data_IF_333743431402
#
_entry.id   IF_333743431402
#
_cell.length_a   1.000
_cell.length_b   1.000
_cell.length_c   1.000
_cell.angle_alpha   90.00
_cell.angle_beta   90.00
_cell.angle_gamma   90.00
#
_symmetry.space_group_name_H-M   'P 1'
#
loop_
_entity.id
_entity.type
_entity.pdbx_description
1 polymer ?
#
# COMPACT_ATOMS: atom_id res chain seq x y z
N UNK A 1 7.25 -6.66 0.43
CA UNK A 1 6.38 -5.27 0.93
C UNK A 1 6.51 -4.42 -0.65
N UNK A 2 5.03 -3.64 -0.47
CA UNK A 2 4.64 -3.19 -2.01
C UNK A 2 4.99 -1.63 -1.86
N UNK A 3 5.09 -0.67 -2.65
CA UNK A 3 5.05 0.40 -3.05
C UNK A 3 3.81 0.61 -3.99
N UNK A 4 3.16 1.87 -3.54
CA UNK A 4 1.44 2.17 -4.20
C UNK A 4 2.10 3.01 -5.61
N UNK A 5 2.05 2.64 -6.32
CA UNK A 5 2.98 3.44 -7.56
C UNK A 5 1.51 4.13 -8.09
N UNK A 6 0.58 3.83 -8.44
CA UNK A 6 -0.64 4.85 -8.96
C UNK A 6 -1.43 4.16 -7.75
N UNK A 7 -1.97 5.82 -7.76
CA UNK A 7 -3.36 5.70 -6.92
C UNK A 7 -5.16 5.50 -7.91
N UNK A 8 -6.24 5.40 -7.53
CA UNK A 8 -7.21 5.31 -8.49
C UNK A 8 -7.75 6.98 -7.81
N UNK A 9 -8.71 6.74 -9.06
CA UNK A 9 -9.00 8.30 -8.43
C UNK A 9 -10.50 8.39 -7.08
N UNK A 10 -10.35 8.93 -6.36
CA UNK A 10 -10.96 9.60 -5.25
C UNK A 10 -12.15 10.10 -5.15
N UNK A 11 -13.17 9.52 -4.45
CA UNK A 11 -14.26 10.55 -5.29
C UNK A 11 -15.21 10.09 -6.41
N UNK A 12 -16.31 10.81 -6.55
CA UNK A 12 -17.42 10.21 -7.89
C UNK A 12 -17.41 8.72 -7.65
N UNK A 13 -17.51 8.32 -8.90
CA UNK A 13 -17.82 6.84 -8.86
C UNK A 13 -16.27 5.85 -8.47
N UNK A 14 -15.32 6.52 -8.25
CA UNK A 14 -14.45 6.29 -7.61
C UNK A 14 -14.52 5.22 -6.32
N UNK A 15 -13.62 4.16 -5.98
CA UNK A 15 -13.59 3.77 -4.23
C UNK A 15 -13.69 4.71 -3.80
N UNK A 16 -14.27 3.93 -2.46
CA UNK A 16 -14.41 4.99 -1.25
C UNK A 16 -12.86 4.69 -0.67
N UNK A 17 -12.08 5.57 -0.02
CA UNK A 17 -10.75 5.08 0.65
C UNK A 17 -10.84 4.00 1.40
N UNK A 18 -11.76 4.44 2.98
CA UNK A 18 -11.60 3.25 3.62
C UNK A 18 -11.74 1.36 2.75
N UNK A 19 -12.70 1.24 1.71
CA UNK A 19 -12.84 0.34 1.38
C UNK A 19 -11.69 -0.39 0.23
N UNK A 20 -11.21 0.80 -0.39
CA UNK A 20 -9.63 0.02 -0.79
C UNK A 20 -8.61 -0.06 0.17
N UNK A 21 -8.55 0.53 1.27
CA UNK A 21 -7.70 0.14 2.46
C UNK A 21 -8.00 -1.72 3.08
N UNK A 22 -9.16 -1.84 2.86
CA UNK A 22 -9.86 -2.64 3.59
C UNK A 22 -9.38 -4.12 2.02
N UNK A 23 -9.56 -3.46 1.23
CA UNK A 23 -9.48 -4.51 0.11
C UNK A 23 -7.71 -4.92 0.45
N UNK A 24 -6.81 -3.83 0.46
CA UNK A 24 -5.32 -4.06 0.36
C UNK A 24 -5.00 -4.84 1.53
N UNK A 25 -6.08 -4.45 2.51
CA UNK A 25 -5.80 -5.50 4.20
C UNK A 25 -5.95 -7.09 4.03
N UNK A 26 -6.86 -7.19 3.23
CA UNK A 26 -7.87 -8.36 3.38
C UNK A 26 -7.16 -9.58 3.31
N UNK A 27 -6.09 -9.78 2.53
CA UNK A 27 -5.18 -10.82 2.28
C UNK A 27 -5.37 -11.84 3.88
N UNK A 28 -5.25 -13.61 3.68
CA UNK A 28 -5.32 -14.08 5.27
C UNK A 28 -3.45 -14.46 4.95
N UNK A 29 -3.47 -13.22 5.81
CA UNK A 29 -1.84 -13.75 6.57
C UNK A 29 -2.17 -12.95 8.21
N UNK A 30 -0.81 -13.42 8.42
CA UNK A 30 -0.78 -12.93 10.30
C UNK A 30 -0.57 -11.59 10.89
N UNK A 31 -0.09 -10.48 9.87
CA UNK A 31 -0.49 -9.26 9.42
C UNK A 31 -0.27 -8.16 8.67
N UNK A 32 -1.21 -7.64 8.30
CA UNK A 32 -1.37 -6.31 6.87
C UNK A 32 -1.06 -4.93 7.74
N UNK A 33 0.03 -4.31 6.97
CA UNK A 33 0.50 -3.02 7.61
C UNK A 33 0.18 -1.99 5.84
N UNK A 34 -0.82 -1.22 6.20
CA UNK A 34 -1.23 0.01 5.47
C UNK A 34 -0.25 1.25 6.07
N UNK A 35 0.36 2.14 5.26
CA UNK A 35 1.06 3.29 5.62
C UNK A 35 0.85 4.18 4.56
N UNK A 36 0.01 5.63 4.64
CA UNK A 36 0.29 6.25 4.12
C UNK A 36 0.75 8.08 4.51
N UNK A 37 1.14 8.60 3.72
CA UNK A 37 1.81 9.56 3.95
C UNK A 37 1.27 10.74 2.69
N UNK A 38 1.08 11.52 3.50
CA UNK A 38 -0.11 12.99 2.65
C UNK A 38 1.29 14.00 3.06
N UNK A 39 1.32 14.64 1.51
CA UNK A 39 1.88 15.89 1.87
C UNK A 39 1.96 16.91 0.94
N UNK A 40 2.31 17.71 1.19
CA UNK A 40 1.66 19.27 0.52
C UNK A 40 2.69 19.39 -1.12
N UNK A 41 2.00 19.08 -2.33
CA UNK A 41 2.81 19.76 -3.16
C UNK A 41 2.71 20.91 -3.82
N UNK A 42 3.52 21.86 -4.71
CA UNK A 42 3.41 23.03 -4.94
C UNK A 42 2.43 23.82 -5.28
N UNK A 43 0.72 24.67 -4.79
CA UNK A 43 -0.36 24.99 -5.48
C UNK A 43 -1.01 24.20 -4.26
N UNK A 44 -2.00 23.93 -5.19
CA UNK A 44 -3.14 23.28 -3.95
C UNK A 44 -3.03 21.70 -4.42
N UNK A 45 -2.37 21.49 -4.52
CA UNK A 45 -2.00 19.56 -4.95
C UNK A 45 -1.21 18.81 -3.79
N UNK A 46 -2.23 17.84 -3.18
CA UNK A 46 -1.64 16.91 -2.10
C UNK A 46 -1.13 15.61 -2.71
N UNK A 47 0.21 15.33 -2.70
CA UNK A 47 1.31 14.47 -3.16
C UNK A 47 0.83 13.27 -1.98
N UNK A 48 0.18 12.03 -2.31
CA UNK A 48 0.35 10.50 -1.76
C UNK A 48 1.11 9.65 -1.95
N UNK A 49 2.02 8.84 -0.66
CA UNK A 49 2.43 8.04 -0.67
C UNK A 49 2.45 6.97 0.36
N UNK A 50 2.12 5.75 -0.23
CA UNK A 50 1.42 4.47 -0.01
C UNK A 50 2.25 3.30 0.11
N UNK A 51 2.16 2.42 0.97
CA UNK A 51 2.71 0.73 1.50
C UNK A 51 1.89 0.52 1.96
N UNK A 52 2.44 -1.57 1.33
CA UNK A 52 1.33 -2.44 1.97
C UNK A 52 2.33 -3.37 2.74
N UNK A 53 2.45 -3.84 3.59
CA UNK A 53 3.22 -4.63 4.07
C UNK A 53 2.86 -6.12 4.68
N UNK A 54 3.12 -6.92 3.86
CA UNK A 54 2.38 -8.60 4.51
C UNK A 54 3.56 -9.37 5.22
N UNK A 55 2.69 -9.44 6.25
CA UNK A 55 3.37 -10.43 7.05
C UNK A 55 2.98 -11.82 7.43
N UNK A 56 3.87 -13.08 6.91
CA UNK A 56 2.82 -14.36 7.51
C UNK A 56 3.99 -15.26 8.00
N UNK A 57 3.43 -16.28 8.16
CA UNK A 57 4.33 -17.93 9.39
C UNK A 57 5.36 -18.35 8.03
N UNK A 58 5.01 -18.13 6.51
CA UNK A 58 6.18 -18.82 5.97
C UNK A 58 6.23 -18.23 4.47
N UNK A 59 7.05 -18.46 3.62
CA UNK A 59 7.03 -18.48 1.95
C UNK A 59 5.80 -18.81 1.35
N UNK A 60 4.95 -19.80 1.55
CA UNK A 60 3.39 -20.23 0.59
C UNK A 60 2.76 -19.49 0.98
N UNK A 61 2.24 -19.04 2.72
CA UNK A 61 1.34 -18.26 2.76
C UNK A 61 1.12 -16.86 2.32
N UNK A 62 2.60 -16.30 2.46
CA UNK A 62 3.23 -15.26 1.80
C UNK A 62 3.37 -15.07 0.60
N UNK A 63 2.96 -15.85 -0.18
CA UNK A 63 3.29 -16.17 -1.63
C UNK A 63 1.65 -15.85 -1.85
N UNK A 64 0.57 -16.71 -1.49
CA UNK A 64 -0.59 -17.04 -1.87
C UNK A 64 -1.23 -15.02 -1.24
N UNK A 65 -0.71 -14.89 -0.19
CA UNK A 65 -1.41 -13.39 0.29
C UNK A 65 -0.85 -12.48 -0.66
N UNK A 66 0.48 -12.77 -0.91
CA UNK A 66 0.77 -11.60 -2.37
C UNK A 66 0.23 -11.54 -3.51
N UNK A 67 -0.60 -12.62 -4.04
CA UNK A 67 -1.48 -12.82 -5.33
C UNK A 67 -2.55 -12.57 -4.80
N UNK A 68 -2.93 -12.65 -3.67
CA UNK A 68 -4.72 -11.94 -3.19
C UNK A 68 -4.41 -10.82 -3.27
N UNK A 69 -3.27 -9.95 -2.69
CA UNK A 69 -3.37 -8.50 -2.86
C UNK A 69 -2.98 -7.81 -4.01
N UNK A 70 -1.99 -8.33 -4.76
CA UNK A 70 -2.22 -8.02 -5.89
C UNK A 70 -3.30 -7.86 -7.18
N UNK A 71 -4.16 -9.18 -6.80
CA UNK A 71 -5.45 -8.79 -7.39
C UNK A 71 -6.40 -7.98 -6.52
N UNK A 72 -6.55 -8.14 -5.67
CA UNK A 72 -6.92 -6.81 -5.02
C UNK A 72 -7.40 -5.03 -5.39
N UNK A 73 -5.37 -5.15 -5.65
CA UNK A 73 -5.35 -3.58 -6.07
C UNK A 73 -5.74 -3.47 -6.90
N UNK A 74 -5.30 -5.09 -8.31
CA UNK A 74 -5.98 -4.55 -9.81
C UNK A 74 -7.06 -4.28 -9.53
N UNK A 75 -8.36 -4.64 -9.30
CA UNK A 75 -9.56 -4.73 -9.01
C UNK A 75 -10.24 -3.18 -8.66
N UNK A 76 -9.32 -2.70 -8.00
CA UNK A 76 -9.37 -1.28 -7.04
C UNK A 76 -8.62 -0.34 -8.10
N UNK A 77 -8.01 -0.47 -9.35
CA UNK A 77 -6.96 -0.03 -10.09
C UNK A 77 -6.17 0.92 -9.50
N UNK A 78 -5.32 -0.13 -8.23
CA UNK A 78 -4.08 0.61 -7.46
C UNK A 78 -2.92 -0.26 -8.60
N UNK A 79 -1.71 0.66 -8.34
CA UNK A 79 -0.71 0.11 -9.29
C UNK A 79 0.43 -0.42 -7.49
N UNK A 80 0.76 -1.58 -8.27
CA UNK A 80 1.19 -2.11 -7.11
C UNK A 80 2.91 -2.46 -7.24
N UNK A 81 4.12 -1.87 -6.86
CA UNK A 81 5.54 -2.42 -6.84
C UNK A 81 6.28 -3.43 -5.65
N UNK A 82 6.59 -4.43 -6.47
CA UNK A 82 7.33 -5.38 -5.09
C UNK A 82 8.58 -5.03 -4.73
N UNK A 83 8.67 -4.36 -3.53
CA UNK A 83 9.95 -3.90 -3.18
C UNK A 83 11.32 -5.24 -2.67
N UNK A 84 10.88 -6.29 -2.90
CA UNK A 84 11.67 -7.31 -2.60
C UNK A 84 13.14 -7.07 -3.13
N UNK A 85 14.08 -7.37 -1.84
CA UNK A 85 15.18 -6.83 -1.51
C UNK A 85 15.98 -5.27 -1.04
N UNK A 86 14.46 -4.40 -1.04
CA UNK A 86 14.65 -3.08 -0.89
C UNK A 86 14.40 -2.81 0.59
N UNK A 87 15.49 -3.46 1.37
CA UNK A 87 14.70 -3.41 2.97
C UNK A 87 14.41 -1.98 3.34
N UNK A 88 15.49 -0.91 2.93
CA UNK A 88 15.38 0.12 3.23
C UNK A 88 14.05 1.18 2.75
N UNK A 89 13.79 1.33 1.55
CA UNK A 89 12.37 1.66 1.25
C UNK A 89 11.31 1.28 2.15
N UNK A 90 11.43 0.05 2.10
CA UNK A 90 10.05 -0.64 3.15
C UNK A 90 10.13 -0.19 4.18
N UNK A 91 11.87 0.30 5.06
CA UNK A 91 11.27 0.19 6.36
C UNK A 91 10.94 2.18 6.47
N UNK A 92 11.55 2.65 5.67
CA UNK A 92 11.30 4.41 6.01
C UNK A 92 9.80 4.39 5.62
N UNK A 93 8.96 3.51 4.68
CA UNK A 93 7.66 3.42 4.37
C UNK A 93 6.91 3.39 5.28
N UNK A 94 7.49 2.82 6.71
CA UNK A 94 6.74 2.09 8.03
C UNK A 94 7.05 2.93 9.06
N UNK A 95 8.06 3.79 9.13
CA UNK A 95 8.36 4.64 10.26
C UNK A 95 7.58 5.88 9.98
N UNK A 96 6.91 6.14 11.35
CA UNK A 96 6.44 7.24 11.80
C UNK A 96 7.35 8.34 11.70
N UNK A 97 8.34 8.48 11.25
CA UNK A 97 9.38 9.73 11.09
C UNK A 97 8.88 11.13 10.47
N UNK A 98 7.75 11.40 11.31
CA UNK A 98 7.41 12.96 11.64
C UNK A 98 8.89 13.94 11.04
N UNK A 99 8.92 14.33 10.10
CA UNK A 99 10.09 15.83 10.29
C UNK A 99 10.93 15.40 9.43
N UNK A 100 11.14 14.58 8.34
CA UNK A 100 11.75 14.01 7.30
C UNK A 100 11.79 14.14 6.01
N UNK A 101 10.49 15.74 5.68
CA UNK A 101 10.84 16.30 4.51
C UNK A 101 10.20 17.56 4.87
#
# INVERSE_FOLDING_TARGET
TYWVSKWPQFGGAGPVFPRLVGALTSAPTLASTFSLTISRQRGKVLALSGHVRLTGRGENELGEAAQHLERAASAFKVGLVRLDREQLPGVLATLPLGGTR
#
